data_IF_808599801022
#
_entry.id   IF_808599801022
#
_cell.length_a   1.000
_cell.length_b   1.000
_cell.length_c   1.000
_cell.angle_alpha   90.00
_cell.angle_beta   90.00
_cell.angle_gamma   90.00
#
_symmetry.space_group_name_H-M   'P 1'
#
loop_
_entity.id
_entity.type
_entity.pdbx_description
1 polymer ?
#
# COMPACT_ATOMS: atom_id res chain seq x y z
N UNK A 1 14.16 17.04 25.21
CA UNK A 1 14.93 16.04 23.82
C UNK A 1 12.91 16.66 22.94
N UNK A 2 13.29 17.45 21.70
CA UNK A 2 12.17 17.68 20.92
C UNK A 2 11.75 16.41 20.66
N UNK A 3 10.49 15.85 20.81
CA UNK A 3 9.34 14.54 20.82
C UNK A 3 9.66 14.82 18.81
N UNK A 4 10.25 13.55 18.22
CA UNK A 4 9.93 13.89 16.81
C UNK A 4 8.98 13.17 16.54
N UNK A 5 7.66 14.00 15.93
CA UNK A 5 6.32 14.38 15.56
C UNK A 5 5.65 12.95 14.67
N UNK A 6 6.70 12.44 13.64
CA UNK A 6 6.70 11.26 12.68
C UNK A 6 6.96 9.59 13.78
N UNK A 7 7.62 10.08 14.94
CA UNK A 7 8.18 8.79 16.21
C UNK A 7 6.44 8.51 16.38
N UNK A 8 5.90 9.78 17.10
CA UNK A 8 4.50 9.62 17.57
C UNK A 8 3.52 9.42 16.97
N UNK A 9 3.67 9.29 15.80
CA UNK A 9 2.55 8.86 14.58
C UNK A 9 2.68 7.39 14.32
N UNK A 10 3.93 7.08 13.87
CA UNK A 10 4.32 5.50 13.97
C UNK A 10 4.23 4.49 15.08
N UNK A 11 4.30 4.96 16.18
CA UNK A 11 3.81 4.25 17.53
C UNK A 11 2.59 4.25 17.71
N UNK A 12 1.72 4.80 16.82
CA UNK A 12 0.39 4.24 17.29
C UNK A 12 -0.46 3.46 16.04
N UNK A 13 0.43 3.11 14.71
CA UNK A 13 0.24 2.47 13.64
C UNK A 13 0.11 0.87 14.15
N UNK A 14 -0.90 0.39 13.97
CA UNK A 14 -0.99 -1.48 13.97
C UNK A 14 0.42 -2.11 13.44
N UNK A 15 0.87 -1.55 12.63
CA UNK A 15 2.04 -2.39 11.44
C UNK A 15 3.21 -2.20 12.78
N UNK A 16 3.06 -1.28 13.28
CA UNK A 16 4.87 -0.82 14.42
C UNK A 16 4.58 -1.26 15.54
N UNK A 17 3.65 -1.93 16.24
CA UNK A 17 3.13 -2.31 17.26
C UNK A 17 4.39 -3.11 17.97
N UNK A 18 4.65 -4.46 17.29
CA UNK A 18 5.80 -5.14 17.55
C UNK A 18 6.87 -4.80 17.70
N UNK A 19 7.16 -3.34 17.32
CA UNK A 19 8.56 -2.81 17.06
C UNK A 19 9.16 -2.24 18.28
N UNK A 20 10.49 -2.64 19.18
CA UNK A 20 10.28 -1.35 19.71
C UNK A 20 10.70 0.09 20.06
N UNK A 21 10.67 0.94 20.91
CA UNK A 21 10.77 2.39 20.61
C UNK A 21 12.29 2.34 20.08
N UNK A 22 13.37 1.79 20.51
CA UNK A 22 14.98 1.95 19.48
C UNK A 22 14.87 1.37 18.27
N UNK A 23 13.62 0.40 17.68
CA UNK A 23 13.66 -0.14 16.54
C UNK A 23 12.66 1.15 15.76
N UNK A 24 11.82 1.70 16.31
CA UNK A 24 11.07 2.69 15.56
C UNK A 24 11.75 4.05 15.36
N UNK A 25 12.97 4.43 16.61
CA UNK A 25 13.51 5.06 16.12
C UNK A 25 14.07 4.96 15.22
N UNK A 26 15.00 3.95 14.97
CA UNK A 26 16.16 3.56 13.38
C UNK A 26 15.16 3.71 12.13
N UNK A 27 14.25 3.28 11.87
CA UNK A 27 12.89 3.31 11.02
C UNK A 27 13.00 4.94 10.93
N UNK A 28 12.34 5.67 11.58
CA UNK A 28 12.41 7.27 11.41
C UNK A 28 13.76 7.82 11.32
N UNK A 29 15.30 7.58 11.54
CA UNK A 29 16.32 8.55 11.39
C UNK A 29 16.69 7.78 10.17
N UNK A 30 15.73 6.86 9.33
CA UNK A 30 16.41 6.47 8.14
C UNK A 30 16.55 7.46 6.89
N UNK A 31 17.14 8.08 6.62
CA UNK A 31 17.03 9.26 5.50
C UNK A 31 16.29 8.36 3.91
N UNK A 32 15.71 9.52 3.61
CA UNK A 32 15.17 9.13 1.97
C UNK A 32 14.05 8.23 2.08
N UNK A 33 13.04 8.22 3.16
CA UNK A 33 12.22 7.38 4.03
C UNK A 33 10.71 8.01 3.39
N UNK A 34 10.66 8.83 3.46
CA UNK A 34 9.63 10.19 3.43
C UNK A 34 9.33 10.88 2.00
N UNK A 35 8.08 10.59 1.63
CA UNK A 35 7.82 11.30 0.41
C UNK A 35 6.78 11.68 0.37
N UNK A 36 6.47 13.26 -0.38
CA UNK A 36 5.52 14.11 0.01
C UNK A 36 4.36 14.04 -1.08
N UNK A 37 3.57 13.92 -1.49
CA UNK A 37 2.31 14.36 -2.87
C UNK A 37 1.54 15.33 -2.44
N UNK A 38 1.41 15.99 -3.85
CA UNK A 38 -0.04 16.73 -3.57
C UNK A 38 -1.20 15.46 -4.22
N UNK A 39 -2.35 16.53 -4.50
CA UNK A 39 -3.59 15.95 -4.76
C UNK A 39 -3.42 15.37 -6.58
N UNK A 40 -3.80 14.22 -6.37
CA UNK A 40 -3.46 13.59 -7.63
C UNK A 40 -2.76 12.92 -8.50
N UNK A 41 -1.55 13.43 -7.72
CA UNK A 41 -0.23 12.77 -8.08
C UNK A 41 -0.27 11.08 -8.11
N UNK A 42 1.05 11.06 -8.70
CA UNK A 42 0.82 8.88 -8.93
C UNK A 42 2.20 9.05 -7.66
N UNK A 43 1.39 7.48 -7.22
CA UNK A 43 2.64 7.37 -5.97
C UNK A 43 3.32 5.70 -6.25
N UNK A 44 1.82 4.99 -7.00
CA UNK A 44 2.46 3.66 -7.59
C UNK A 44 1.57 3.72 -9.14
N UNK A 45 2.68 3.32 -10.02
CA UNK A 45 1.99 2.55 -11.13
C UNK A 45 1.48 1.44 -11.61
N UNK A 46 0.48 1.32 -12.00
CA UNK A 46 0.52 -0.42 -12.82
C UNK A 46 1.06 -0.63 -13.83
N UNK A 47 1.72 -1.96 -13.59
CA UNK A 47 2.54 -2.34 -14.11
C UNK A 47 4.01 -2.34 -14.23
N UNK A 48 4.39 -1.33 -13.36
CA UNK A 48 5.89 -1.06 -12.71
C UNK A 48 6.24 -2.39 -12.12
N UNK A 49 7.97 -2.04 -12.73
CA UNK A 49 8.89 -2.64 -11.59
C UNK A 49 8.92 -1.62 -9.94
N UNK A 50 8.71 -2.26 -9.51
CA UNK A 50 9.39 -1.89 -7.97
C UNK A 50 8.77 -2.44 -6.59
N UNK A 51 10.13 -2.69 -6.15
CA UNK A 51 10.14 -3.59 -4.93
C UNK A 51 9.98 -2.34 -4.05
N UNK A 52 9.12 -2.14 -3.96
CA UNK A 52 8.65 -1.12 -2.09
C UNK A 52 7.40 -1.32 -1.46
N UNK A 53 7.08 -1.15 -0.23
CA UNK A 53 5.52 -1.31 0.42
C UNK A 53 5.68 0.60 0.56
N UNK A 54 4.61 0.95 1.31
CA UNK A 54 4.55 2.02 1.27
C UNK A 54 3.51 2.37 2.97
N UNK A 55 3.54 3.07 4.00
CA UNK A 55 2.28 3.84 4.80
C UNK A 55 1.79 5.01 4.95
N UNK A 56 1.33 5.20 4.44
CA UNK A 56 0.49 6.38 4.98
C UNK A 56 0.69 7.22 6.06
N UNK A 57 1.24 7.96 6.36
CA UNK A 57 1.20 8.87 7.29
C UNK A 57 0.59 10.20 7.39
N UNK A 58 0.05 10.67 6.45
CA UNK A 58 -0.96 11.99 6.39
C UNK A 58 -1.95 11.90 4.97
N UNK A 59 -3.28 12.46 5.37
CA UNK A 59 -3.55 12.36 3.98
C UNK A 59 -4.39 10.95 3.26
N UNK A 60 -5.27 10.76 2.32
CA UNK A 60 -5.72 9.55 2.05
C UNK A 60 -4.88 9.24 0.85
N UNK A 61 -5.06 8.16 -0.02
CA UNK A 61 -4.84 7.75 -1.18
C UNK A 61 -5.35 7.02 -1.72
N UNK A 62 -6.11 7.02 -3.42
CA UNK A 62 -6.92 6.01 -4.19
C UNK A 62 -5.92 5.04 -4.47
N UNK A 63 -6.94 3.95 -4.81
CA UNK A 63 -6.41 2.22 -5.46
C UNK A 63 -6.76 2.38 -5.95
N UNK A 64 -6.61 2.38 -8.06
CA UNK A 64 -7.06 2.18 -8.97
C UNK A 64 -6.57 0.94 -9.67
N UNK A 65 -7.39 0.30 -10.24
CA UNK A 65 -7.27 -0.90 -11.54
C UNK A 65 -7.51 -0.30 -12.60
N UNK A 66 -6.88 -0.22 -13.77
CA UNK A 66 -7.11 -0.36 -15.32
C UNK A 66 -8.10 -1.65 -15.68
N UNK A 67 -9.08 -1.30 -16.18
CA UNK A 67 -9.29 -2.23 -16.55
C UNK A 67 -9.08 -2.84 -17.79
N UNK A 68 -8.94 -3.83 -18.64
CA UNK A 68 -8.79 -4.18 -20.16
C UNK A 68 -9.78 -3.83 -20.68
N UNK A 69 -9.66 -3.40 -22.24
CA UNK A 69 -10.55 -2.52 -22.94
C UNK A 69 -10.68 -4.53 -23.35
N UNK A 70 -12.05 -4.41 -23.50
CA UNK A 70 -13.01 -5.70 -23.89
C UNK A 70 -11.96 -6.03 -25.54
N UNK A 71 -11.73 -6.90 -25.56
CA UNK A 71 -11.27 -7.47 -26.55
C UNK A 71 -12.04 -8.49 -27.10
N UNK A 72 -13.23 -8.15 -28.08
CA UNK A 72 -13.69 -9.07 -28.94
C UNK A 72 -13.20 -9.78 -29.84
N UNK A 73 -13.37 -11.33 -30.23
CA UNK A 73 -12.44 -12.14 -31.01
C UNK A 73 -11.99 -11.04 -32.68
N UNK A 74 -10.69 -10.90 -33.04
CA UNK A 74 -10.41 -9.72 -33.94
C UNK A 74 -10.76 -8.52 -34.18
N UNK A 75 -11.42 -8.19 -33.19
CA UNK A 75 -11.73 -6.65 -33.45
C UNK A 75 -11.13 -5.44 -32.22
N UNK A 76 -9.63 -4.81 -32.22
CA UNK A 76 -9.22 -3.76 -31.35
C UNK A 76 -10.55 -3.06 -30.88
N UNK A 77 -10.63 -3.02 -29.62
CA UNK A 77 -11.66 -2.08 -28.72
C UNK A 77 -11.28 -1.05 -28.96
N UNK A 78 -12.19 0.49 -29.33
CA UNK A 78 -12.03 2.05 -29.24
C UNK A 78 -12.02 2.35 -27.69
N UNK A 79 -12.52 1.68 -26.75
CA UNK A 79 -12.65 2.31 -25.99
C UNK A 79 -11.57 1.95 -25.04
N UNK A 80 -11.33 3.76 -24.63
CA UNK A 80 -10.10 3.86 -23.50
C UNK A 80 -10.43 2.70 -22.44
N UNK A 81 -8.95 2.47 -21.76
CA UNK A 81 -9.49 1.64 -20.28
C UNK A 81 -9.89 2.29 -19.73
N UNK A 82 -10.85 2.01 -18.55
CA UNK A 82 -11.63 2.53 -17.57
C UNK A 82 -10.77 2.31 -16.35
N UNK A 83 -10.44 3.67 -15.50
CA UNK A 83 -9.82 3.47 -13.96
C UNK A 83 -10.88 3.32 -13.41
N UNK A 84 -10.99 2.05 -12.26
CA UNK A 84 -11.73 1.39 -11.56
C UNK A 84 -11.08 1.51 -10.09
N UNK A 85 -11.98 2.33 -9.21
CA UNK A 85 -11.40 2.76 -7.85
C UNK A 85 -11.71 1.33 -7.01
N UNK A 86 -10.76 0.58 -6.43
CA UNK A 86 -10.77 -0.48 -5.75
C UNK A 86 -10.82 0.15 -4.03
N UNK A 87 -9.75 1.33 -3.86
CA UNK A 87 -9.97 1.23 -2.26
C UNK A 87 -9.87 2.55 -2.20
N UNK A 88 -10.08 3.27 -1.11
CA UNK A 88 -9.28 4.53 -0.41
C UNK A 88 -8.73 4.32 1.05
N UNK A 89 -7.66 4.73 0.47
CA UNK A 89 -6.83 4.33 1.95
C UNK A 89 -6.34 5.31 2.66
N UNK A 90 -6.45 5.32 4.35
CA UNK A 90 -6.05 6.45 5.28
C UNK A 90 -5.06 6.48 5.34
N UNK A 91 -4.82 7.52 6.69
CA UNK A 91 -3.35 7.44 7.12
C UNK A 91 -3.38 5.96 7.75
N UNK A 92 -2.83 5.29 8.51
CA UNK A 92 -2.18 4.21 9.20
C UNK A 92 -2.13 2.91 7.88
N UNK A 93 -3.06 3.40 6.74
CA UNK A 93 -2.89 1.87 5.72
C UNK A 93 -1.38 1.69 5.39
N UNK A 94 -1.48 1.00 4.55
CA UNK A 94 -0.17 -0.05 4.09
C UNK A 94 -0.59 -0.35 2.80
N UNK A 95 0.36 0.13 1.75
CA UNK A 95 0.09 -0.58 0.65
C UNK A 95 1.23 -0.74 -0.66
N UNK A 96 1.17 -1.48 -1.38
CA UNK A 96 2.22 -1.73 -2.54
C UNK A 96 3.37 -2.76 -2.04
N UNK A 97 2.47 -3.39 -0.58
CA UNK A 97 3.60 -4.55 -0.31
C UNK A 97 3.00 -6.03 -1.35
N UNK A 98 2.20 -6.64 -2.11
CA UNK A 98 2.56 -7.45 -2.87
C UNK A 98 3.38 -7.50 -4.06
N UNK A 99 3.59 -6.40 -4.18
CA UNK A 99 4.78 -6.00 -5.35
C UNK A 99 6.35 -6.75 -4.63
N UNK A 100 6.27 -6.44 -3.42
CA UNK A 100 7.37 -6.76 -2.47
C UNK A 100 7.75 -8.11 -2.20
N UNK A 101 6.90 -8.50 -2.05
CA UNK A 101 6.63 -10.12 -1.19
C UNK A 101 6.75 -10.93 -2.35
N UNK A 102 6.19 -10.23 -3.38
CA UNK A 102 5.59 -11.80 -4.67
C UNK A 102 6.75 -11.84 -5.87
N UNK A 103 7.68 -10.43 -5.88
CA UNK A 103 8.50 -10.06 -6.74
C UNK A 103 7.65 -10.07 -8.06
N UNK A 104 6.52 -9.33 -8.16
CA UNK A 104 5.85 -9.17 -9.34
C UNK A 104 5.55 -7.73 -9.59
N UNK A 105 5.48 -7.53 -11.09
CA UNK A 105 4.93 -5.84 -10.88
C UNK A 105 4.25 -5.72 -10.25
N UNK A 106 3.55 -3.97 -10.50
CA UNK A 106 2.65 -3.75 -9.57
C UNK A 106 1.12 -4.17 -10.28
N UNK A 107 0.32 -4.42 -9.12
CA UNK A 107 -1.03 -4.80 -9.96
C UNK A 107 -2.09 -3.73 -10.17
N UNK A 108 -1.90 -2.62 -9.15
CA UNK A 108 -2.87 -1.34 -9.40
C UNK A 108 -2.09 -0.03 -9.34
N UNK A 109 -2.84 0.91 -9.61
CA UNK A 109 -1.96 2.74 -9.45
C UNK A 109 -2.41 2.93 -8.08
N UNK A 110 -1.74 3.75 -7.11
CA UNK A 110 -2.11 3.95 -6.15
C UNK A 110 -1.84 6.05 -6.43
N UNK A 111 -2.93 6.64 -6.09
CA UNK A 111 -2.81 8.20 -6.11
C UNK A 111 -2.71 9.00 -4.94
N UNK A 112 -2.66 9.42 -4.73
CA UNK A 112 -2.82 11.01 -3.70
C UNK A 112 -4.04 11.34 -3.91
N UNK A 113 -4.98 11.67 -2.67
CA UNK A 113 -6.57 11.68 -2.62
C UNK A 113 -6.79 12.81 -1.93
N UNK A 114 -6.28 14.16 -1.74
CA UNK A 114 -6.10 14.55 -0.61
C UNK A 114 -4.99 15.95 -0.68
N UNK A 115 -5.30 17.33 -0.58
CA UNK A 115 -4.16 18.04 -0.70
C UNK A 115 -2.66 17.89 -0.44
N UNK A 116 -2.10 17.27 1.00
CA UNK A 116 -1.02 16.63 0.93
C UNK A 116 -1.10 15.30 1.16
N UNK A 117 -0.25 14.86 1.02
CA UNK A 117 -0.27 13.31 1.13
C UNK A 117 1.32 12.74 1.38
N UNK A 118 1.40 12.44 2.80
CA UNK A 118 2.70 12.04 3.26
C UNK A 118 2.69 10.44 3.39
N UNK A 119 3.91 9.68 2.79
CA UNK A 119 4.08 7.94 3.34
C UNK A 119 5.47 7.92 3.16
N UNK A 120 5.24 6.60 3.77
CA UNK A 120 6.89 6.46 4.28
C UNK A 120 7.00 4.71 3.48
N UNK A 121 8.35 5.12 2.48
CA UNK A 121 8.64 4.06 1.56
C UNK A 121 9.07 2.90 1.94
N UNK A 122 9.25 1.87 1.94
CA UNK A 122 10.25 0.96 2.43
C UNK A 122 10.85 0.00 1.21
N UNK A 123 11.75 0.22 0.87
CA UNK A 123 12.49 -0.52 -0.16
C UNK A 123 12.71 -1.83 0.31
N UNK A 124 13.07 -2.93 -0.64
CA UNK A 124 13.78 -4.23 0.20
C UNK A 124 15.27 -3.60 0.39
N UNK A 125 15.57 -3.42 0.11
CA UNK A 125 17.44 -2.53 0.36
C UNK A 125 17.32 -1.76 1.42
N UNK A 126 16.27 -1.18 2.01
CA UNK A 126 15.91 -0.48 3.47
C UNK A 126 16.33 -1.53 4.19
N UNK A 127 14.95 -2.58 4.12
CA UNK A 127 14.57 -3.60 4.81
C UNK A 127 15.99 -4.44 5.19
N UNK A 128 16.90 -4.76 3.92
CA UNK A 128 18.12 -5.75 4.16
C UNK A 128 18.86 -5.25 4.73
N UNK A 129 18.95 -3.64 5.01
CA UNK A 129 19.98 -2.97 6.12
C UNK A 129 20.40 -3.16 7.21
N UNK A 130 18.62 -3.56 7.98
CA UNK A 130 18.09 -4.05 9.11
C UNK A 130 18.94 -5.54 9.90
N UNK A 131 18.77 -5.76 10.75
CA UNK A 131 19.03 -6.74 11.54
C UNK A 131 17.96 -7.61 11.27
N UNK A 132 18.27 -9.35 11.70
CA UNK A 132 17.29 -10.22 11.42
C UNK A 132 16.47 -10.49 12.02
N UNK A 133 15.85 -9.40 13.19
CA UNK A 133 15.30 -9.23 13.31
C UNK A 133 13.74 -8.44 13.30
N UNK A 134 14.17 -7.30 12.94
CA UNK A 134 13.51 -5.99 12.87
C UNK A 134 13.29 -6.78 11.18
N UNK A 135 13.74 -6.89 10.38
CA UNK A 135 13.54 -8.00 9.17
C UNK A 135 11.99 -9.15 9.42
N UNK A 136 12.36 -9.68 10.09
CA UNK A 136 11.11 -10.76 10.78
C UNK A 136 10.03 -9.94 11.05
N UNK A 137 10.29 -8.81 11.72
CA UNK A 137 9.16 -7.94 12.43
C UNK A 137 8.03 -7.60 11.22
N UNK A 138 9.16 -7.21 10.19
CA UNK A 138 8.64 -6.36 8.83
C UNK A 138 7.48 -7.87 7.83
N UNK A 139 8.66 -9.07 7.69
CA UNK A 139 7.78 -9.85 7.00
C UNK A 139 6.45 -10.61 8.23
N UNK A 140 6.47 -10.68 9.19
CA UNK A 140 5.27 -11.15 10.04
C UNK A 140 3.85 -9.90 9.69
N UNK A 141 4.50 -8.55 9.54
CA UNK A 141 3.04 -7.36 9.87
C UNK A 141 2.51 -7.63 8.28
N UNK A 142 3.66 -7.81 7.22
CA UNK A 142 3.44 -7.86 5.47
C UNK A 142 2.19 -8.87 5.32
N UNK A 143 2.97 -10.96 6.11
CA UNK A 143 1.94 -11.30 6.14
C UNK A 143 0.22 -11.30 7.06
N UNK A 144 0.72 -10.82 8.04
CA UNK A 144 -0.64 -10.64 8.56
C UNK A 144 -1.79 -9.38 7.96
N UNK A 145 -1.14 -8.29 7.42
CA UNK A 145 -1.71 -7.40 6.37
C UNK A 145 -2.65 -7.98 5.54
N UNK A 146 -1.50 -8.94 5.03
CA UNK A 146 -2.15 -9.92 3.82
C UNK A 146 -3.40 -11.25 4.29
N UNK A 147 -3.14 -11.77 5.13
CA UNK A 147 -4.35 -11.78 6.49
C UNK A 147 -5.79 -11.71 6.34
N UNK A 148 -5.46 -10.56 6.75
CA UNK A 148 -6.47 -9.51 6.94
C UNK A 148 -7.27 -9.07 5.75
N UNK A 149 -6.55 -8.56 4.85
CA UNK A 149 -6.99 -8.14 3.35
C UNK A 149 -7.96 -9.33 2.74
N UNK A 150 -7.52 -10.69 2.94
CA UNK A 150 -7.94 -11.77 2.19
C UNK A 150 -9.22 -12.07 2.68
N UNK A 151 -9.20 -11.95 4.31
CA UNK A 151 -10.55 -12.28 5.12
C UNK A 151 -11.77 -11.10 4.52
N UNK A 152 -11.61 -9.69 4.58
CA UNK A 152 -11.76 -8.74 3.60
C UNK A 152 -12.52 -8.79 2.49
N UNK A 153 -11.65 -9.33 1.29
CA UNK A 153 -11.75 -9.80 0.09
C UNK A 153 -12.90 -10.98 0.14
N UNK A 154 -12.79 -12.01 0.97
CA UNK A 154 -13.61 -12.74 1.04
C UNK A 154 -15.20 -12.47 1.80
N UNK A 155 -15.11 -11.72 2.36
CA UNK A 155 -16.10 -11.45 2.71
C UNK A 155 -16.79 -10.20 2.14
N UNK A 156 -16.12 -9.77 1.36
CA UNK A 156 -16.95 -8.65 0.15
C UNK A 156 -17.09 -9.59 -0.79
N UNK A 157 -16.93 -10.57 -0.91
CA UNK A 157 -16.94 -11.45 -2.59
C UNK A 157 -18.60 -12.47 -2.01
N UNK A 158 -18.26 -12.52 -0.87
CA UNK A 158 -19.65 -13.40 -0.05
C UNK A 158 -21.11 -12.50 -0.48
N UNK A 159 -20.89 -11.33 0.08
CA UNK A 159 -21.88 -10.12 -0.28
C UNK A 159 -22.46 -10.11 -1.43
N UNK A 160 -21.58 -9.58 -2.07
CA UNK A 160 -21.35 -9.43 -3.93
C UNK A 160 -22.02 -10.81 -4.30
N UNK A 161 -21.75 -11.68 -3.89
CA UNK A 161 -22.67 -13.40 -4.94
C UNK A 161 -23.99 -13.33 -3.62
N UNK A 162 -24.29 -12.94 -2.61
CA UNK A 162 -25.57 -13.19 -2.12
C UNK A 162 -26.44 -12.03 -2.43
N UNK A 163 -26.26 -11.05 -3.18
CA UNK A 163 -26.61 -9.75 -3.78
C UNK A 163 -27.35 -10.26 -5.29
N UNK A 164 -26.71 -11.08 -5.84
CA UNK A 164 -26.57 -11.54 -7.08
C UNK A 164 -27.52 -12.72 -7.38
N UNK A 165 -27.82 -13.38 -6.42
CA UNK A 165 -28.76 -14.79 -5.85
C UNK A 165 -30.40 -14.32 -5.62
N UNK A 166 -30.50 -13.05 -5.60
CA UNK A 166 -31.64 -12.39 -5.01
C UNK A 166 -32.58 -12.24 -6.05
N UNK A 167 -31.55 -11.98 -7.26
CA UNK A 167 -32.54 -11.44 -8.55
C UNK A 167 -33.12 -12.91 -9.40
#
# INVERSE_FOLDING_TARGET
MDKNPILEFIERLPFFQEFSDEEKAKLVNTSGIFEKYKDGETIISEGDSGSALFVVLTGSIRITKSTLAPVRDGHISLQEPEEITIAELKAGSIFGEVSLISNRPRNTNALADSQQVVVMKITQEIIDKFNLVIQKKFQAQLILTLVQRLDDMNTKYIKLKSSLQKD
#
